data_IF_567688508776
#
_entry.id   IF_567688508776
#
_cell.length_a   1.000
_cell.length_b   1.000
_cell.length_c   1.000
_cell.angle_alpha   90.00
_cell.angle_beta   90.00
_cell.angle_gamma   90.00
#
_symmetry.space_group_name_H-M   'P 1'
#
loop_
_entity.id
_entity.type
_entity.pdbx_description
1 polymer ?
#
# COMPACT_ATOMS: atom_id res chain seq x y z
N UNK A 1 30.29 37.12 -36.07
CA UNK A 1 29.15 36.61 -35.09
C UNK A 1 28.39 35.54 -35.65
N UNK A 2 28.93 34.37 -36.02
CA UNK A 2 28.00 33.13 -36.27
C UNK A 2 28.69 31.93 -36.15
N UNK A 3 29.56 31.73 -34.83
CA UNK A 3 30.25 30.54 -34.67
C UNK A 3 29.29 29.98 -33.39
N UNK A 4 29.63 30.76 -32.64
CA UNK A 4 28.56 30.95 -31.28
C UNK A 4 26.91 30.35 -31.24
N UNK A 5 26.27 30.85 -32.32
CA UNK A 5 25.06 30.28 -32.42
C UNK A 5 24.72 28.86 -33.26
N UNK A 6 25.78 28.54 -34.20
CA UNK A 6 26.19 27.27 -34.45
C UNK A 6 25.87 26.11 -33.55
N UNK A 7 27.08 26.48 -32.39
CA UNK A 7 27.40 25.90 -31.81
C UNK A 7 25.90 25.62 -30.41
N UNK A 8 25.12 26.58 -30.37
CA UNK A 8 24.15 26.36 -29.43
C UNK A 8 22.70 26.08 -30.13
N UNK A 9 22.56 25.64 -30.73
CA UNK A 9 21.98 25.21 -31.76
C UNK A 9 22.04 23.13 -31.90
N UNK A 10 23.62 23.13 -32.29
CA UNK A 10 24.61 21.87 -31.78
C UNK A 10 24.23 21.36 -30.16
N UNK A 11 23.91 21.86 -29.58
CA UNK A 11 23.85 21.62 -28.13
C UNK A 11 22.32 21.89 -27.41
N UNK A 12 21.95 22.50 -28.18
CA UNK A 12 20.40 21.76 -27.90
C UNK A 12 19.73 20.85 -28.59
N UNK A 13 20.23 20.25 -29.58
CA UNK A 13 19.63 19.58 -30.21
C UNK A 13 20.43 18.31 -29.47
N UNK A 14 21.24 18.12 -28.47
CA UNK A 14 21.52 17.07 -27.60
C UNK A 14 20.40 16.50 -26.71
N UNK A 15 19.47 15.58 -27.48
CA UNK A 15 18.34 14.95 -26.75
C UNK A 15 18.55 14.84 -25.38
N UNK A 16 18.01 15.50 -24.38
CA UNK A 16 17.67 15.33 -22.88
C UNK A 16 18.24 13.97 -22.59
N UNK A 17 18.22 13.31 -21.82
CA UNK A 17 18.65 11.94 -21.15
C UNK A 17 16.86 12.06 -21.07
N UNK A 18 16.24 10.90 -21.81
CA UNK A 18 14.86 10.43 -21.38
C UNK A 18 14.51 10.04 -20.44
N UNK A 19 13.89 10.77 -19.18
CA UNK A 19 13.78 11.04 -18.14
C UNK A 19 12.59 9.89 -18.13
N UNK A 20 12.35 8.58 -17.41
CA UNK A 20 11.85 7.59 -17.51
C UNK A 20 10.30 8.23 -16.73
N UNK A 21 9.58 9.04 -17.12
CA UNK A 21 8.51 9.28 -16.86
C UNK A 21 7.33 8.65 -16.36
N UNK A 22 7.16 8.03 -14.74
CA UNK A 22 6.43 7.02 -14.47
C UNK A 22 5.03 6.79 -15.08
N UNK A 23 4.70 7.98 -15.54
CA UNK A 23 3.47 8.04 -15.99
C UNK A 23 3.41 7.02 -17.06
N UNK A 24 4.43 7.46 -18.20
CA UNK A 24 4.48 6.70 -19.34
C UNK A 24 4.91 5.08 -19.16
N UNK A 25 5.62 4.62 -18.25
CA UNK A 25 5.51 3.52 -17.87
C UNK A 25 4.09 2.66 -17.45
N UNK A 26 3.02 3.12 -16.78
CA UNK A 26 2.17 2.90 -16.60
C UNK A 26 1.10 2.55 -17.70
N UNK A 27 1.16 3.82 -18.48
CA UNK A 27 0.33 3.85 -19.82
C UNK A 27 0.60 2.72 -20.80
N UNK A 28 1.73 2.11 -20.90
CA UNK A 28 2.42 1.13 -21.51
C UNK A 28 2.61 -0.37 -21.12
N UNK A 29 0.60 -0.88 -20.89
CA UNK A 29 0.53 -2.28 -20.37
C UNK A 29 1.23 -3.15 -21.52
N UNK A 30 1.85 -3.73 -21.15
CA UNK A 30 2.83 -5.22 -21.13
C UNK A 30 1.64 -6.61 -21.35
N UNK A 31 0.98 -7.05 -22.11
CA UNK A 31 0.79 -8.42 -22.21
C UNK A 31 0.83 -9.29 -21.19
N UNK A 32 1.95 -9.25 -20.99
CA UNK A 32 2.75 -10.15 -19.96
C UNK A 32 2.61 -10.01 -18.76
N UNK A 33 2.71 -8.81 -18.68
CA UNK A 33 2.39 -8.26 -17.46
C UNK A 33 0.86 -8.29 -16.79
N UNK A 34 -0.25 -8.44 -17.56
CA UNK A 34 -1.59 -8.53 -17.13
C UNK A 34 -1.51 -9.80 -16.87
N UNK A 35 -0.96 -11.16 -17.71
CA UNK A 35 -0.73 -12.57 -17.55
C UNK A 35 -0.11 -12.71 -15.81
N UNK A 36 0.66 -12.09 -15.07
CA UNK A 36 1.24 -11.85 -14.03
C UNK A 36 0.82 -11.45 -13.23
N UNK A 37 -0.63 -10.71 -13.42
CA UNK A 37 -1.69 -9.70 -12.20
C UNK A 37 -2.30 -10.87 -12.38
N UNK A 38 -3.03 -11.57 -12.98
CA UNK A 38 -3.95 -12.66 -12.81
C UNK A 38 -3.28 -14.23 -12.43
N UNK A 39 -1.96 -14.04 -13.09
CA UNK A 39 -1.54 -15.48 -11.89
C UNK A 39 -1.55 -15.07 -10.70
N UNK A 40 -0.89 -13.98 -10.13
CA UNK A 40 -0.32 -13.20 -9.06
C UNK A 40 -2.09 -13.60 -7.88
N UNK A 41 -3.06 -12.89 -8.78
CA UNK A 41 -4.43 -12.50 -7.83
C UNK A 41 -5.11 -14.18 -7.69
N UNK A 42 -5.12 -14.93 -8.75
CA UNK A 42 -5.38 -16.33 -8.84
C UNK A 42 -4.81 -17.26 -7.77
N UNK A 43 -3.21 -16.78 -7.53
CA UNK A 43 -2.37 -17.91 -6.47
C UNK A 43 -2.65 -17.05 -4.85
N UNK A 44 -3.02 -15.73 -4.84
CA UNK A 44 -3.80 -15.05 -3.68
C UNK A 44 -5.21 -15.71 -3.71
N UNK A 45 -6.05 -15.43 -4.10
CA UNK A 45 -7.24 -16.80 -3.81
C UNK A 45 -7.06 -18.17 -3.45
N UNK A 46 -6.31 -18.37 -4.08
CA UNK A 46 -5.63 -20.26 -4.08
C UNK A 46 -5.09 -20.07 -2.52
N UNK A 47 -4.39 -18.98 -1.66
CA UNK A 47 -3.88 -18.76 -0.76
C UNK A 47 -5.07 -19.22 0.39
N UNK A 48 -5.94 -18.37 -0.30
CA UNK A 48 -7.45 -18.01 1.17
C UNK A 48 -8.11 -19.75 1.26
N UNK A 49 -8.21 -19.89 -0.09
CA UNK A 49 -9.12 -21.43 0.00
C UNK A 49 -7.96 -22.75 0.45
N UNK A 50 -6.67 -22.57 0.65
CA UNK A 50 -6.19 -23.36 1.62
C UNK A 50 -6.19 -23.72 2.95
N UNK A 51 -6.98 -22.83 3.69
CA UNK A 51 -7.44 -22.66 4.90
C UNK A 51 -8.66 -23.77 5.15
N UNK A 52 -9.64 -24.08 3.61
CA UNK A 52 -10.76 -24.43 4.03
C UNK A 52 -10.62 -25.70 3.17
N UNK A 53 -10.06 -25.53 2.12
CA UNK A 53 -9.26 -27.21 1.22
C UNK A 53 -8.50 -28.18 1.54
N UNK A 54 -7.36 -27.71 2.20
CA UNK A 54 -5.69 -28.64 2.83
C UNK A 54 -6.11 -29.56 3.34
N UNK A 55 -6.70 -29.52 4.56
CA UNK A 55 -7.26 -30.64 5.51
C UNK A 55 -8.20 -31.66 5.38
N UNK A 56 -9.13 -31.08 4.24
CA UNK A 56 -9.99 -32.48 3.10
C UNK A 56 -9.21 -33.06 2.39
N UNK A 57 -8.09 -32.44 1.38
CA UNK A 57 -7.76 -33.47 0.43
C UNK A 57 -5.81 -34.11 1.22
N UNK A 58 -5.66 -33.68 1.94
CA UNK A 58 -3.85 -33.79 2.64
C UNK A 58 -4.06 -34.28 4.43
N UNK A 59 -3.84 -34.84 4.72
CA UNK A 59 -3.58 -35.56 5.85
C UNK A 59 -3.09 -34.65 7.01
N UNK A 60 -1.73 -34.24 6.29
CA UNK A 60 -0.67 -33.85 7.12
C UNK A 60 -1.30 -31.90 7.37
N UNK A 61 -2.26 -31.80 6.18
CA UNK A 61 -2.87 -30.54 6.40
C UNK A 61 -3.72 -30.45 7.37
N UNK A 62 -4.32 -30.57 8.31
CA UNK A 62 -4.54 -30.82 9.28
C UNK A 62 -3.78 -29.94 10.48
N UNK A 63 -2.39 -29.94 10.40
CA UNK A 63 -1.50 -29.35 10.72
C UNK A 63 -1.09 -27.93 10.46
N UNK A 64 -1.74 -27.21 11.68
CA UNK A 64 -1.32 -25.36 11.55
C UNK A 64 -0.42 -24.71 10.70
N UNK A 65 1.06 -25.67 11.38
CA UNK A 65 2.35 -25.32 10.65
C UNK A 65 2.51 -25.32 9.34
N UNK A 66 1.73 -26.24 8.64
CA UNK A 66 2.14 -26.48 7.52
C UNK A 66 1.18 -25.75 6.81
N UNK A 67 -0.33 -25.43 7.21
CA UNK A 67 -1.25 -24.52 6.61
C UNK A 67 -0.67 -22.88 6.08
N UNK A 68 0.60 -22.82 7.55
CA UNK A 68 1.13 -21.53 7.11
C UNK A 68 1.84 -21.81 6.16
N UNK A 69 3.00 -22.43 6.23
CA UNK A 69 4.09 -22.39 5.32
C UNK A 69 3.56 -22.78 4.09
N UNK A 70 2.33 -23.17 3.75
CA UNK A 70 1.74 -23.17 2.17
C UNK A 70 1.66 -21.73 2.20
N UNK A 71 0.54 -21.14 2.95
CA UNK A 71 -0.42 -19.89 2.39
C UNK A 71 1.21 -18.85 2.47
N UNK A 72 1.88 -18.99 3.25
CA UNK A 72 3.22 -17.96 3.02
C UNK A 72 4.25 -18.32 1.89
N UNK A 73 4.53 -19.20 1.56
CA UNK A 73 5.10 -20.00 0.44
C UNK A 73 3.82 -19.70 -1.01
N UNK A 74 2.80 -19.47 -0.89
CA UNK A 74 1.89 -18.53 -2.17
C UNK A 74 2.06 -16.97 -1.84
N UNK A 75 2.43 -16.54 -0.97
CA UNK A 75 2.12 -15.21 -1.00
C UNK A 75 3.97 -14.86 -1.37
N UNK A 76 4.74 -15.49 -1.02
CA UNK A 76 6.15 -14.92 -1.42
C UNK A 76 6.59 -15.39 -3.18
N UNK A 77 5.89 -16.41 -3.59
CA UNK A 77 5.63 -16.96 -5.12
C UNK A 77 4.91 -15.53 -5.81
N UNK A 78 3.52 -15.19 -5.62
CA UNK A 78 2.53 -13.99 -5.88
C UNK A 78 3.40 -12.71 -5.81
N UNK A 79 4.22 -12.38 -4.33
CA UNK A 79 5.32 -11.31 -5.01
C UNK A 79 6.52 -11.36 -5.54
N UNK A 80 6.97 -12.61 -5.75
CA UNK A 80 8.05 -12.55 -6.85
C UNK A 80 7.39 -12.02 -8.56
N UNK A 81 6.69 -12.80 -8.75
CA UNK A 81 5.62 -12.63 -9.66
C UNK A 81 5.33 -11.17 -10.40
N UNK A 82 4.98 -10.61 -9.28
CA UNK A 82 4.57 -8.90 -9.04
C UNK A 82 5.56 -7.85 -9.22
N UNK A 83 6.71 -8.60 -8.52
CA UNK A 83 8.47 -7.72 -8.85
C UNK A 83 8.73 -7.84 -10.17
N UNK A 84 8.56 -9.12 -10.67
CA UNK A 84 8.73 -9.27 -11.80
C UNK A 84 8.25 -8.34 -13.42
N UNK A 85 7.27 -8.13 -13.37
CA UNK A 85 6.03 -7.36 -14.00
C UNK A 85 6.88 -6.20 -14.04
N UNK A 86 6.70 -5.60 -15.17
CA UNK A 86 7.59 -4.09 -15.84
C UNK A 86 7.29 -3.32 -15.04
N UNK A 87 5.96 -2.78 -14.88
CA UNK A 87 5.13 -1.90 -13.47
C UNK A 87 5.79 -2.14 -11.72
N UNK A 88 5.92 -3.20 -11.32
CA UNK A 88 6.48 -3.72 -10.50
C UNK A 88 7.98 -3.11 -10.38
N UNK A 89 9.02 -3.43 -10.98
CA UNK A 89 10.63 -2.79 -10.68
C UNK A 89 10.25 -1.34 -10.67
N UNK A 90 9.24 -0.17 -11.45
CA UNK A 90 9.27 1.21 -12.07
C UNK A 90 8.62 1.03 -10.17
N UNK A 91 7.61 0.39 -9.84
CA UNK A 91 7.15 0.98 -8.53
C UNK A 91 8.20 0.67 -7.43
N UNK A 92 8.71 0.13 -7.09
CA UNK A 92 10.15 0.05 -6.43
C UNK A 92 11.31 0.83 -6.73
N UNK A 93 12.12 1.27 -7.80
CA UNK A 93 12.21 2.80 -7.96
C UNK A 93 11.92 4.08 -7.32
N UNK A 94 10.58 4.00 -7.18
CA UNK A 94 9.68 5.45 -6.75
C UNK A 94 9.57 5.36 -5.45
N UNK A 95 9.73 3.84 -4.74
CA UNK A 95 9.87 3.78 -4.03
C UNK A 95 11.07 4.36 -2.85
N UNK A 96 11.78 4.03 -3.64
CA UNK A 96 13.33 4.50 -3.04
C UNK A 96 13.59 5.97 -3.34
N UNK A 97 13.11 6.60 -4.14
CA UNK A 97 13.36 7.77 -4.63
C UNK A 97 12.46 8.72 -3.22
N UNK A 98 11.03 8.39 -3.28
CA UNK A 98 10.16 8.58 -2.43
C UNK A 98 10.77 8.66 -0.90
N UNK A 99 11.26 7.55 -0.57
CA UNK A 99 11.87 7.01 0.93
C UNK A 99 13.46 8.15 0.89
N UNK A 100 14.06 9.09 -0.50
CA UNK A 100 14.80 9.37 -0.86
C UNK A 100 14.83 11.00 0.01
N UNK A 101 12.99 11.36 -0.75
CA UNK A 101 12.61 12.82 -0.05
C UNK A 101 12.11 12.77 1.16
N UNK A 102 11.42 12.05 0.97
CA UNK A 102 10.91 11.97 3.05
C UNK A 102 11.55 11.86 3.48
N UNK A 103 12.92 11.46 3.42
CA UNK A 103 14.41 12.09 4.55
C UNK A 103 14.65 13.84 4.54
N UNK A 104 13.89 14.49 3.52
CA UNK A 104 13.88 15.71 3.48
C UNK A 104 12.74 16.76 4.56
N UNK A 105 11.90 15.93 4.22
CA UNK A 105 10.75 15.81 5.45
C UNK A 105 11.44 16.60 6.72
N UNK A 106 12.03 17.40 6.95
CA UNK A 106 11.99 17.91 8.63
C UNK A 106 10.76 18.12 8.74
N UNK A 107 10.17 16.80 9.30
CA UNK A 107 9.40 16.80 10.48
C UNK A 107 9.74 17.90 11.53
N UNK A 108 8.32 18.64 11.61
CA UNK A 108 8.28 19.60 12.78
C UNK A 108 8.75 19.17 14.44
N UNK A 109 9.08 20.03 14.84
CA UNK A 109 9.91 19.31 16.39
C UNK A 109 8.43 19.01 16.99
N UNK A 110 8.92 18.10 17.74
CA UNK A 110 7.62 17.16 18.80
C UNK A 110 7.13 17.76 19.58
N UNK A 111 7.74 18.53 19.97
CA UNK A 111 6.50 19.85 21.23
C UNK A 111 5.48 20.47 20.56
N UNK A 112 5.30 20.62 19.31
CA UNK A 112 4.28 21.60 18.97
C UNK A 112 3.31 20.05 18.33
N UNK A 113 3.91 19.09 17.65
CA UNK A 113 2.98 18.00 17.85
C UNK A 113 2.09 17.59 19.17
N UNK A 114 2.53 17.30 20.19
CA UNK A 114 2.01 17.01 20.99
C UNK A 114 1.01 17.90 21.86
N UNK A 115 1.45 19.08 22.14
CA UNK A 115 0.16 20.22 22.07
C UNK A 115 -0.99 19.73 21.24
N UNK A 116 -0.99 19.58 20.15
CA UNK A 116 -2.06 19.55 19.52
C UNK A 116 -2.88 18.28 19.82
N UNK A 117 -2.24 17.67 19.76
CA UNK A 117 -2.78 16.14 19.89
C UNK A 117 -3.40 15.74 21.36
N UNK A 118 -3.08 16.43 22.13
CA UNK A 118 -3.07 16.25 23.77
C UNK A 118 -4.82 17.21 23.78
N UNK A 119 -5.13 18.23 22.89
CA UNK A 119 -6.05 19.12 22.89
C UNK A 119 -6.89 17.77 22.22
N UNK A 120 -6.86 17.56 21.37
CA UNK A 120 -7.61 16.26 20.52
C UNK A 120 -8.35 15.29 21.15
N UNK A 121 -7.53 14.63 22.26
CA UNK A 121 -7.33 13.57 22.84
C UNK A 121 -8.27 14.24 24.22
N UNK A 122 -8.39 15.56 24.82
CA UNK A 122 -9.28 15.77 25.56
C UNK A 122 -10.67 16.31 25.12
N UNK A 123 -10.33 16.31 24.32
CA UNK A 123 -12.08 16.75 22.93
C UNK A 123 -12.69 15.47 23.10
N UNK A 124 -11.82 14.32 23.01
CA UNK A 124 -12.09 12.91 22.31
C UNK A 124 -12.83 12.38 23.83
N UNK A 125 -12.22 12.49 25.01
CA UNK A 125 -12.36 11.93 26.38
C UNK A 125 -13.93 12.71 26.67
N UNK A 126 -14.26 14.11 26.16
CA UNK A 126 -15.78 14.43 26.98
C UNK A 126 -16.51 14.36 25.80
N UNK A 127 -16.09 14.20 24.40
CA UNK A 127 -17.05 13.73 23.57
C UNK A 127 -17.64 12.02 23.49
N UNK A 128 -16.69 11.02 24.18
CA UNK A 128 -16.93 9.82 24.32
C UNK A 128 -17.52 10.25 25.52
N UNK A 129 -17.92 10.75 27.11
CA UNK A 129 -17.96 10.71 27.96
C UNK A 129 -19.82 11.15 27.94
N UNK A 130 -19.87 11.89 26.86
CA UNK A 130 -21.16 12.98 26.89
C UNK A 130 -21.85 11.71 26.07
N UNK A 131 -21.30 11.03 24.86
CA UNK A 131 -22.36 9.62 24.19
C UNK A 131 -22.34 8.58 24.76
N UNK A 132 -21.29 8.33 25.65
CA UNK A 132 -21.71 7.35 26.56
C UNK A 132 -23.16 7.54 27.67
N UNK A 133 -22.98 9.52 28.22
CA UNK A 133 -24.42 9.31 29.10
C UNK A 133 -25.36 9.59 28.10
N UNK A 134 -25.51 9.68 27.04
CA UNK A 134 -26.86 9.40 26.17
C UNK A 134 -27.16 8.01 26.05
N UNK A 135 -26.33 7.12 24.98
CA UNK A 135 -26.86 6.23 25.62
C UNK A 135 -27.00 5.27 26.48
N UNK A 136 -26.64 5.27 27.60
CA UNK A 136 -27.03 5.09 28.99
C UNK A 136 -28.63 5.44 29.26
N UNK A 137 -28.70 6.68 29.16
CA UNK A 137 -29.93 7.46 29.04
C UNK A 137 -30.92 7.04 27.70
N UNK A 138 -31.05 7.04 27.07
CA UNK A 138 -31.96 6.26 25.68
C UNK A 138 -31.88 4.47 26.24
N UNK A 139 -30.82 3.81 26.80
CA UNK A 139 -31.12 2.74 26.92
C UNK A 139 -32.59 2.36 28.08
N UNK A 140 -31.78 3.10 29.18
CA UNK A 140 -32.99 3.08 30.32
C UNK A 140 -34.18 3.66 29.76
N UNK A 141 -34.39 4.18 28.92
CA UNK A 141 -35.82 5.10 28.71
C UNK A 141 -36.35 4.15 27.81
N UNK A 142 -35.59 3.59 26.67
CA UNK A 142 -36.28 2.29 25.66
C UNK A 142 -36.89 1.15 26.58
N UNK A 143 -36.22 0.86 27.68
CA UNK A 143 -36.35 -0.32 28.65
C UNK A 143 -37.42 0.16 29.56
N UNK A 144 -37.52 1.62 29.71
CA UNK A 144 -39.08 1.46 30.61
C UNK A 144 -40.22 1.52 29.83
N UNK A 145 -39.50 1.88 28.36
CA UNK A 145 -40.72 1.67 27.53
C UNK A 145 -41.73 0.46 27.02
N UNK A 146 -40.41 -0.45 26.53
CA UNK A 146 -40.89 -1.42 26.28
C UNK A 146 -40.78 -2.28 27.33
N UNK A 147 -40.36 -2.52 28.32
CA UNK A 147 -39.98 -2.51 29.92
C UNK A 147 -41.60 -2.80 30.55
#
# INVERSE_FOLDING_TARGET
>A
MSTDEKTRDALSGAAIPQQIDPAQVVKTGSALDIVFWILALGLLIGATLINQYLPAYWASGNNVWVRIGAIVSCIVVALGLLYATHQGKAFAILLKDSRTELRRVTWPAKQETVTTTWQVLLVVVIASLILWGFDTIFGWLIQSIIG
#
